data_IF_794416270061
#
_entry.id   IF_794416270061
#
_cell.length_a   1.000
_cell.length_b   1.000
_cell.length_c   1.000
_cell.angle_alpha   90.00
_cell.angle_beta   90.00
_cell.angle_gamma   90.00
#
_symmetry.space_group_name_H-M   'P 1'
#
loop_
_entity.id
_entity.type
_entity.pdbx_description
1 polymer ?
#
# COMPACT_ATOMS: atom_id res chain seq x y z
N UNK A 1 -5.51 6.41 -18.73
CA UNK A 1 -5.04 5.65 -18.63
C UNK A 1 -4.61 6.32 -17.35
N UNK A 2 -5.07 5.71 -16.20
CA UNK A 2 -5.05 6.55 -14.73
C UNK A 2 -3.49 6.68 -14.63
N UNK A 3 -3.28 8.14 -14.60
CA UNK A 3 -2.05 8.83 -14.15
C UNK A 3 -1.93 8.54 -12.73
N UNK A 4 -0.88 7.97 -11.75
CA UNK A 4 -1.29 8.28 -10.23
C UNK A 4 0.39 9.59 -9.90
N UNK A 5 -0.02 10.57 -9.81
CA UNK A 5 1.25 11.17 -9.70
C UNK A 5 1.69 11.29 -8.37
N UNK A 6 3.04 12.12 -7.95
CA UNK A 6 3.11 12.23 -7.23
C UNK A 6 2.58 13.33 -6.14
N UNK A 7 2.16 13.72 -5.20
CA UNK A 7 1.82 15.02 -4.35
C UNK A 7 2.69 15.28 -3.40
N UNK A 8 2.93 16.18 -2.88
CA UNK A 8 3.54 16.82 -2.22
C UNK A 8 3.37 18.38 -1.20
N UNK A 9 3.51 17.99 0.02
CA UNK A 9 3.04 19.23 0.69
C UNK A 9 4.55 19.79 1.81
N UNK A 10 3.84 20.95 2.25
CA UNK A 10 4.93 20.78 3.55
C UNK A 10 5.69 19.68 4.66
N UNK A 11 4.39 19.06 4.74
CA UNK A 11 5.15 17.57 5.73
C UNK A 11 4.86 16.29 5.29
N UNK A 12 4.62 15.91 3.86
CA UNK A 12 3.67 14.61 3.29
C UNK A 12 4.48 14.71 1.94
N UNK A 13 4.73 13.90 1.74
CA UNK A 13 4.73 13.01 -0.11
C UNK A 13 3.83 11.84 -0.15
N UNK A 14 3.17 11.72 -0.60
CA UNK A 14 2.08 11.06 -1.51
C UNK A 14 2.45 10.14 -2.63
N UNK A 15 2.67 9.32 -2.64
CA UNK A 15 3.32 8.64 -3.64
C UNK A 15 3.12 7.18 -4.32
N UNK A 16 3.71 6.27 -5.42
CA UNK A 16 3.24 4.93 -5.44
C UNK A 16 4.21 4.30 -4.47
N UNK A 17 3.27 3.62 -3.37
CA UNK A 17 3.67 1.91 -3.03
C UNK A 17 4.84 1.70 -3.28
N UNK A 18 5.91 0.74 -2.84
CA UNK A 18 7.00 0.02 -3.89
C UNK A 18 7.51 -1.00 -2.54
N UNK A 19 8.22 -1.98 -3.12
CA UNK A 19 8.28 -3.18 -2.23
C UNK A 19 9.44 -2.64 -0.77
N UNK A 20 10.06 -2.04 -1.15
CA UNK A 20 10.51 -0.99 0.45
C UNK A 20 9.68 -0.41 1.86
N UNK A 21 8.94 0.00 0.85
CA UNK A 21 8.00 0.14 1.85
C UNK A 21 6.80 -1.00 2.81
N UNK A 22 7.24 -2.26 2.53
CA UNK A 22 6.76 -3.61 3.05
C UNK A 22 7.21 -3.64 4.25
N UNK A 23 7.73 -3.33 5.16
CA UNK A 23 8.21 -3.33 6.47
C UNK A 23 7.19 -1.84 7.43
N UNK A 24 7.30 -0.89 6.47
CA UNK A 24 6.73 -0.12 7.39
C UNK A 24 5.17 -0.31 7.14
N UNK A 25 4.39 -0.86 5.67
CA UNK A 25 3.33 -1.67 5.97
C UNK A 25 2.87 -2.44 6.65
N UNK A 26 3.85 -3.48 7.22
CA UNK A 26 3.52 -4.74 8.10
C UNK A 26 3.23 -4.34 9.42
N UNK A 27 4.23 -2.96 9.79
CA UNK A 27 4.05 -2.49 11.17
C UNK A 27 2.50 -1.59 11.80
N UNK A 28 1.76 -1.30 10.79
CA UNK A 28 0.44 -1.11 10.91
C UNK A 28 -0.68 -2.34 10.08
N UNK A 29 -0.42 -3.49 9.40
CA UNK A 29 -1.14 -3.62 8.58
C UNK A 29 -1.29 -5.18 9.52
N UNK A 30 -0.50 -5.40 11.04
CA UNK A 30 -0.33 -6.57 11.42
C UNK A 30 -1.15 -6.44 12.71
N UNK A 31 -1.94 -5.32 13.35
CA UNK A 31 -2.98 -5.11 13.89
C UNK A 31 -4.45 -5.43 13.21
N UNK A 32 -4.85 -6.48 14.07
CA UNK A 32 -6.33 -6.45 13.53
C UNK A 32 -7.43 -5.33 14.08
N UNK A 33 -7.00 -4.33 14.87
CA UNK A 33 -7.57 -3.28 15.35
C UNK A 33 -7.04 -2.01 13.92
N UNK A 34 -6.16 -2.20 13.47
CA UNK A 34 -6.09 -0.87 12.46
C UNK A 34 -7.03 -1.67 11.04
N UNK A 35 -7.27 -2.91 10.89
CA UNK A 35 -7.40 -3.23 9.91
C UNK A 35 -8.83 -3.80 9.76
N UNK A 36 -9.28 -3.57 10.64
CA UNK A 36 -10.72 -3.76 11.30
C UNK A 36 -11.86 -3.03 10.11
N UNK A 37 -11.97 -2.23 9.61
CA UNK A 37 -12.46 -1.30 8.58
C UNK A 37 -12.18 -0.73 7.18
N UNK A 38 -10.91 -2.35 6.96
CA UNK A 38 -10.35 -1.67 5.32
C UNK A 38 -10.65 -3.01 4.76
N UNK A 39 -10.92 -3.15 3.53
CA UNK A 39 -11.15 -4.16 2.23
C UNK A 39 -10.06 -5.62 2.69
N UNK A 40 -9.11 -5.62 3.40
CA UNK A 40 -8.05 -6.41 3.35
C UNK A 40 -7.89 -7.20 4.87
N UNK A 41 -7.58 -8.07 4.86
CA UNK A 41 -7.44 -8.87 6.58
C UNK A 41 -5.85 -8.41 7.49
N UNK A 42 -5.70 -8.35 7.82
CA UNK A 42 -4.87 -8.17 8.65
C UNK A 42 -3.37 -8.86 7.99
N UNK A 43 -2.25 -8.53 8.39
CA UNK A 43 -1.03 -9.12 7.66
C UNK A 43 -0.54 -10.24 8.56
N UNK A 44 -0.30 -11.19 8.59
CA UNK A 44 0.24 -12.31 9.10
C UNK A 44 1.62 -12.28 9.33
N UNK A 45 2.73 -11.71 8.57
CA UNK A 45 4.13 -11.89 8.13
C UNK A 45 4.30 -10.89 7.28
N UNK A 46 5.42 -10.88 6.89
CA UNK A 46 6.01 -9.72 6.30
C UNK A 46 5.84 -10.49 4.62
N UNK A 47 5.46 -11.29 4.18
CA UNK A 47 5.13 -11.92 3.04
C UNK A 47 4.07 -12.02 2.68
N UNK A 48 2.97 -11.54 3.35
CA UNK A 48 1.44 -10.96 3.46
C UNK A 48 1.65 -9.23 2.83
N UNK A 49 2.59 -8.75 3.39
CA UNK A 49 2.71 -7.24 3.26
C UNK A 49 3.20 -7.18 1.92
N UNK A 50 3.83 -8.11 1.69
CA UNK A 50 4.77 -7.89 0.07
C UNK A 50 3.76 -8.74 -0.86
N UNK A 51 2.52 -9.50 -0.84
CA UNK A 51 1.75 -10.29 -1.66
C UNK A 51 1.06 -8.79 -1.76
N UNK A 52 0.55 -8.35 -0.84
CA UNK A 52 -0.06 -7.26 -0.95
C UNK A 52 -0.01 -5.84 -2.23
N UNK A 53 1.61 -5.58 -2.00
CA UNK A 53 2.16 -4.58 -2.39
C UNK A 53 2.25 -5.02 -3.86
N UNK A 54 2.66 -6.02 -4.04
CA UNK A 54 2.50 -6.86 -5.55
C UNK A 54 1.06 -6.79 -6.30
N UNK A 55 0.09 -6.94 -5.58
CA UNK A 55 -0.71 -6.82 -6.09
C UNK A 55 -1.09 -5.78 -6.28
N UNK A 56 -0.68 -4.10 -6.05
CA UNK A 56 -0.49 -2.84 -6.29
C UNK A 56 0.08 -2.44 -7.47
N UNK A 57 1.46 -3.06 -7.26
CA UNK A 57 2.05 -2.53 -8.57
C UNK A 57 1.21 -3.30 -9.67
N UNK A 58 0.64 -4.48 -9.79
CA UNK A 58 0.46 -4.96 -10.85
C UNK A 58 -0.87 -3.96 -11.66
N UNK A 59 -1.19 -3.24 -10.06
CA UNK A 59 -2.73 -2.55 -11.43
C UNK A 59 -2.51 -1.14 -11.03
N UNK A 60 -0.95 -0.58 -10.87
CA UNK A 60 -0.90 0.66 -11.36
C UNK A 60 -0.40 0.25 -12.67
N UNK A 61 0.48 -0.91 -12.93
CA UNK A 61 0.43 -0.94 -14.82
C UNK A 61 -0.65 -1.13 -15.24
N UNK A 62 -1.26 -1.52 -14.85
CA UNK A 62 -3.37 -1.71 -16.10
C UNK A 62 -3.51 0.03 -15.63
N UNK A 63 -2.98 0.32 -15.08
CA UNK A 63 -3.90 2.00 -14.88
C UNK A 63 -4.99 1.47 -14.19
N UNK A 64 -5.35 1.10 -12.98
CA UNK A 64 -6.68 0.67 -12.49
C UNK A 64 -6.25 1.51 -11.15
N UNK A 65 -7.45 2.19 -10.63
CA UNK A 65 -7.25 2.55 -9.21
C UNK A 65 -6.83 1.41 -8.02
N UNK A 66 -6.15 2.36 -7.07
CA UNK A 66 -5.32 2.05 -6.64
C UNK A 66 -4.87 2.44 -5.49
N UNK A 67 -4.23 1.63 -4.26
CA UNK A 67 -3.90 2.24 -3.14
C UNK A 67 -2.79 3.79 -3.40
N UNK A 68 -2.79 4.31 -2.05
CA UNK A 68 -1.76 5.55 -1.89
C UNK A 68 -0.55 5.24 -0.50
N UNK A 69 0.56 5.13 -1.02
CA UNK A 69 1.87 5.53 0.43
C UNK A 69 2.22 6.70 0.47
#
# INVERSE_FOLDING_TARGET
MFYQPVLETSRLILKKISLEDAEDMFEYASDPEVTKYVSWEYHKNIEDSLKFINLLLSRYEKGEPSDWG
#
